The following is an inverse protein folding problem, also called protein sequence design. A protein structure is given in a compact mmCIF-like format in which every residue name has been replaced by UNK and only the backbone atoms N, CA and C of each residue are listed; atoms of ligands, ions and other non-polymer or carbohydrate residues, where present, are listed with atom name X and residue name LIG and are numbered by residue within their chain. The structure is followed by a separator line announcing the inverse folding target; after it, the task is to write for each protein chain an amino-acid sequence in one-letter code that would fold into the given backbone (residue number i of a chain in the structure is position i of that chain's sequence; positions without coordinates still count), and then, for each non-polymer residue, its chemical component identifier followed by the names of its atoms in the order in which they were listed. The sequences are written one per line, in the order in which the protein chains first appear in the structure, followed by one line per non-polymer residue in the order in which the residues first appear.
data_IF_346314262810
#
_entry.id   IF_346314262810
#
_cell.length_a   1.000
_cell.length_b   1.000
_cell.length_c   1.000
_cell.angle_alpha   90.00
_cell.angle_beta   90.00
_cell.angle_gamma   90.00
#
_symmetry.space_group_name_H-M   'P 1'
#
loop_
_entity.id
_entity.type
_entity.pdbx_description
1 polymer ?
#
# COMPACT_ATOMS: atom_id res chain seq x y z
N UNK A 1 65.15 42.51 -30.08
CA UNK A 1 64.39 41.63 -29.24
C UNK A 1 63.07 41.73 -28.87
N UNK A 2 62.45 41.39 -29.69
CA UNK A 2 60.62 40.87 -29.35
C UNK A 2 60.16 42.56 -29.02
N UNK A 3 59.22 42.81 -29.23
CA UNK A 3 57.57 42.51 -29.43
C UNK A 3 56.77 43.30 -30.03
N UNK A 4 56.20 43.17 -31.07
CA UNK A 4 54.68 43.10 -31.12
C UNK A 4 53.74 42.69 -32.62
N UNK A 5 53.94 41.97 -32.96
CA UNK A 5 52.62 41.16 -33.96
C UNK A 5 51.54 41.61 -34.19
N UNK A 6 50.67 42.50 -35.08
CA UNK A 6 49.40 42.91 -35.21
C UNK A 6 49.41 41.86 -36.11
N UNK A 7 47.73 41.14 -35.37
CA UNK A 7 47.01 40.23 -35.29
C UNK A 7 46.11 40.35 -34.66
N UNK A 8 45.27 41.74 -35.71
CA UNK A 8 43.68 41.66 -35.90
C UNK A 8 42.97 40.11 -36.28
N UNK A 9 41.47 40.01 -36.24
CA UNK A 9 40.99 39.12 -37.07
C UNK A 9 40.70 37.74 -36.31
N UNK A 10 39.31 37.24 -36.04
CA UNK A 10 38.34 37.14 -35.96
C UNK A 10 37.00 37.28 -34.81
N UNK A 11 36.71 38.46 -34.35
CA UNK A 11 35.71 38.10 -33.73
C UNK A 11 34.67 37.94 -34.32
N UNK A 12 34.46 36.45 -34.23
CA UNK A 12 33.17 36.43 -35.13
C UNK A 12 31.63 36.79 -34.32
N UNK A 13 31.28 38.00 -34.71
CA UNK A 13 30.07 38.42 -35.08
C UNK A 13 29.07 37.61 -35.18
N UNK A 14 28.15 36.23 -34.27
CA UNK A 14 27.02 35.53 -35.03
C UNK A 14 26.16 37.08 -34.25
N UNK A 15 25.08 37.42 -35.28
CA UNK A 15 24.28 38.82 -35.55
C UNK A 15 23.32 38.23 -34.05
N UNK A 16 22.98 39.06 -33.54
CA UNK A 16 22.01 38.86 -32.39
C UNK A 16 20.50 38.19 -32.40
N UNK A 17 20.25 38.78 -33.86
CA UNK A 17 19.36 38.10 -34.16
C UNK A 17 19.71 36.51 -34.64
N UNK A 18 20.40 36.08 -35.16
CA UNK A 18 20.86 34.69 -34.87
C UNK A 18 20.67 33.83 -33.81
N UNK A 19 21.50 33.98 -32.74
CA UNK A 19 20.67 33.82 -31.02
C UNK A 19 19.52 33.87 -31.55
N UNK A 20 18.96 34.79 -31.18
CA UNK A 20 17.25 34.92 -30.96
C UNK A 20 16.60 34.22 -31.72
N UNK A 21 16.91 33.35 -32.84
CA UNK A 21 16.13 32.10 -33.84
C UNK A 21 16.49 31.22 -33.06
N UNK A 22 17.92 31.11 -32.61
CA UNK A 22 18.28 29.72 -31.76
C UNK A 22 17.40 29.58 -30.55
N UNK A 23 17.47 30.23 -29.77
CA UNK A 23 16.65 30.32 -28.59
C UNK A 23 15.02 30.33 -28.47
N UNK A 24 14.67 30.66 -29.51
CA UNK A 24 12.90 30.57 -30.08
C UNK A 24 12.72 29.26 -30.98
N UNK A 25 13.47 28.66 -31.75
CA UNK A 25 13.49 26.92 -32.06
C UNK A 25 14.41 25.63 -30.26
N UNK A 26 14.80 26.38 -29.55
CA UNK A 26 14.81 25.39 -28.40
C UNK A 26 13.64 25.84 -27.71
N UNK A 27 12.41 26.85 -27.59
CA UNK A 27 11.35 26.69 -27.06
C UNK A 27 10.54 26.14 -27.14
N UNK A 28 10.16 25.17 -28.37
CA UNK A 28 9.25 25.03 -29.14
C UNK A 28 8.98 23.65 -28.71
N UNK A 29 10.21 22.68 -27.95
CA UNK A 29 10.31 21.12 -28.45
C UNK A 29 9.74 21.10 -27.14
N UNK A 30 8.83 20.90 -25.72
CA UNK A 30 8.93 21.03 -24.74
C UNK A 30 6.79 20.83 -25.15
N UNK A 31 6.21 20.30 -25.47
CA UNK A 31 4.93 19.49 -24.94
C UNK A 31 4.48 19.07 -25.83
N UNK A 32 5.50 17.26 -25.45
CA UNK A 32 4.74 16.49 -25.64
C UNK A 32 3.82 15.64 -23.93
N UNK A 33 2.83 16.39 -24.34
CA UNK A 33 1.72 15.72 -23.70
C UNK A 33 0.83 14.66 -24.31
N UNK A 34 1.18 13.52 -23.58
CA UNK A 34 0.83 12.36 -23.80
C UNK A 34 0.05 11.84 -22.47
N UNK A 35 -1.35 12.18 -22.91
CA UNK A 35 -1.96 11.08 -21.39
C UNK A 35 -3.54 11.94 -22.23
N UNK A 36 -4.04 10.83 -23.20
CA UNK A 36 -5.50 11.16 -23.72
C UNK A 36 -6.06 10.07 -24.37
N UNK A 37 -5.35 9.26 -24.71
CA UNK A 37 -5.13 7.68 -24.64
C UNK A 37 -5.68 6.77 -23.71
N UNK A 38 -5.26 6.74 -22.69
CA UNK A 38 -4.94 5.62 -21.59
C UNK A 38 -5.91 5.85 -20.54
N UNK A 39 -6.49 7.42 -20.29
CA UNK A 39 -7.76 7.78 -19.10
C UNK A 39 -9.09 7.53 -19.82
N UNK A 40 -9.00 7.53 -21.14
CA UNK A 40 -10.02 7.03 -22.28
C UNK A 40 -10.71 5.82 -22.33
N UNK A 41 -9.10 4.67 -21.93
CA UNK A 41 -9.41 3.62 -21.81
C UNK A 41 -9.73 3.27 -20.52
N UNK A 42 -9.26 3.94 -19.81
CA UNK A 42 -9.73 3.59 -18.20
C UNK A 42 -11.43 3.49 -18.05
N UNK A 43 -11.68 4.94 -18.44
CA UNK A 43 -12.91 5.10 -18.28
C UNK A 43 -14.37 4.47 -18.96
N UNK A 44 -13.61 4.45 -20.46
CA UNK A 44 -14.54 3.89 -21.21
C UNK A 44 -14.61 1.70 -21.23
N UNK A 45 -13.76 1.72 -20.40
CA UNK A 45 -13.69 0.21 -20.74
C UNK A 45 -13.24 -0.76 -19.46
N UNK A 46 -12.12 0.06 -18.34
CA UNK A 46 -11.92 -0.82 -17.01
C UNK A 46 -13.13 -0.28 -16.39
N UNK A 47 -12.99 0.84 -16.11
CA UNK A 47 -13.97 0.90 -14.79
C UNK A 47 -15.71 0.81 -14.93
N UNK A 48 -16.40 0.50 -15.99
CA UNK A 48 -17.10 -0.69 -16.01
C UNK A 48 -17.50 -1.88 -15.41
N UNK A 49 -16.16 -2.58 -15.77
CA UNK A 49 -15.61 -3.91 -14.93
C UNK A 49 -15.49 -4.13 -13.89
N UNK A 50 -14.83 -3.07 -13.16
CA UNK A 50 -14.52 -2.83 -11.97
C UNK A 50 -15.69 -2.25 -10.85
N UNK A 51 -16.54 -1.41 -11.35
CA UNK A 51 -17.85 -1.28 -10.86
C UNK A 51 -18.64 -2.26 -10.48
N UNK A 52 -19.17 -2.88 -11.67
CA UNK A 52 -19.65 -4.20 -12.31
C UNK A 52 -19.38 -5.51 -10.85
N UNK A 53 -18.16 -5.96 -11.10
CA UNK A 53 -17.41 -6.87 -10.65
C UNK A 53 -16.67 -6.74 -9.12
N UNK A 54 -16.14 -5.72 -8.53
CA UNK A 54 -15.10 -5.11 -7.45
C UNK A 54 -15.36 -4.35 -6.82
N UNK A 55 -16.08 -3.64 -7.33
CA UNK A 55 -16.54 -2.62 -5.81
C UNK A 55 -17.56 -2.68 -4.61
N UNK A 56 -18.08 -3.70 -4.70
CA UNK A 56 -18.86 -4.68 -3.42
C UNK A 56 -18.42 -4.66 -2.36
N UNK A 57 -17.01 -4.75 -2.68
CA UNK A 57 -15.93 -5.24 -1.89
C UNK A 57 -14.52 -4.87 -1.89
N UNK A 58 -14.38 -4.15 -2.71
CA UNK A 58 -12.98 -3.34 -2.97
C UNK A 58 -13.37 -1.83 -3.70
N UNK A 59 -14.15 -1.08 -2.20
CA UNK A 59 -13.72 0.32 -2.75
C UNK A 59 -14.18 1.40 -1.66
N UNK A 60 -14.02 2.28 -1.59
CA UNK A 60 -13.86 3.48 -0.57
C UNK A 60 -15.51 3.66 -0.18
N UNK A 61 -17.19 3.48 -0.94
CA UNK A 61 -17.84 3.32 -0.87
C UNK A 61 -18.79 2.48 0.14
N UNK A 62 -18.31 1.33 -0.27
CA UNK A 62 -18.78 -0.30 0.60
C UNK A 62 -18.25 -0.90 1.30
N UNK A 63 -16.43 -0.98 0.88
CA UNK A 63 -16.36 -1.91 2.11
C UNK A 63 -14.69 -2.02 1.31
N UNK A 64 -13.64 -2.19 1.81
CA UNK A 64 -12.01 -2.27 1.13
C UNK A 64 -11.77 -3.38 2.30
N UNK A 65 -12.23 -4.41 1.44
CA UNK A 65 -11.57 -5.89 2.08
C UNK A 65 -10.39 -6.25 1.73
N UNK A 66 -9.87 -6.51 2.71
CA UNK A 66 -8.14 -6.71 3.13
C UNK A 66 -7.41 -5.37 2.74
N UNK A 67 -8.10 -4.52 2.97
CA UNK A 67 -7.64 -2.85 2.89
C UNK A 67 -7.11 -2.69 1.64
N UNK A 68 -7.87 -3.17 0.35
CA UNK A 68 -7.79 -3.07 -0.90
C UNK A 68 -9.09 -1.95 -1.76
N UNK A 69 -8.54 -1.34 -2.35
CA UNK A 69 -9.55 -0.51 -2.92
C UNK A 69 -9.38 -0.26 -4.56
N UNK A 70 -10.03 -0.88 -5.30
CA UNK A 70 -9.89 -0.41 -6.79
C UNK A 70 -11.33 0.51 -7.67
N UNK A 71 -11.11 1.65 -7.01
CA UNK A 71 -12.44 2.82 -7.11
C UNK A 71 -11.25 4.07 -7.56
N UNK A 72 -10.16 3.43 -7.49
CA UNK A 72 -8.92 5.11 -7.43
C UNK A 72 -7.36 4.06 -7.73
N UNK A 73 -6.91 5.07 -9.15
CA UNK A 73 -5.61 4.23 -9.69
C UNK A 73 -4.69 4.11 -7.92
N UNK A 74 -4.70 5.64 -7.19
CA UNK A 74 -4.37 5.09 -6.05
C UNK A 74 -3.99 3.91 -5.00
N UNK A 75 -5.11 3.52 -4.77
CA UNK A 75 -5.71 2.35 -4.45
C UNK A 75 -5.40 1.29 -4.54
N UNK A 76 -5.41 0.94 -6.09
CA UNK A 76 -5.03 0.06 -6.89
C UNK A 76 -3.67 -0.43 -6.58
N UNK A 77 -3.24 1.16 -6.65
CA UNK A 77 -1.38 1.02 -6.77
C UNK A 77 -0.59 0.39 -5.32
N UNK A 78 -1.41 1.23 -4.82
CA UNK A 78 -1.39 0.99 -3.39
C UNK A 78 -1.06 -0.10 -2.77
N UNK A 79 -2.04 -1.17 -3.09
CA UNK A 79 -2.30 -2.21 -3.40
C UNK A 79 -3.10 -2.51 -1.46
N UNK A 80 -3.34 -3.73 -0.97
CA UNK A 80 -4.00 -4.23 0.22
C UNK A 80 -2.78 -4.48 1.22
N UNK A 81 -3.41 -4.81 2.50
CA UNK A 81 -2.93 -4.69 3.84
C UNK A 81 -1.32 -5.74 3.43
N UNK A 82 -1.36 -7.13 2.57
CA UNK A 82 -0.67 -8.14 2.13
C UNK A 82 0.11 -7.19 1.12
N UNK A 83 0.14 -6.19 0.26
CA UNK A 83 0.92 -5.45 -0.23
C UNK A 83 0.92 -5.18 -1.91
N UNK A 84 1.00 -4.90 -2.88
CA UNK A 84 0.61 -4.53 -3.90
C UNK A 84 0.07 -6.20 -4.32
N UNK A 85 -1.01 -5.62 -5.08
CA UNK A 85 -1.94 -6.41 -6.24
C UNK A 85 -1.49 -6.21 -7.73
N UNK A 86 -1.05 -4.83 -8.16
CA UNK A 86 -0.82 -5.25 -9.67
C UNK A 86 0.67 -4.56 -9.60
N UNK A 87 1.62 -4.81 -10.20
CA UNK A 87 2.66 -4.80 -11.11
C UNK A 87 2.80 -4.62 -12.26
N UNK A 88 2.80 -3.21 -12.49
CA UNK A 88 2.75 -2.16 -13.52
C UNK A 88 3.70 -2.84 -15.02
N UNK A 89 3.26 -3.25 -16.11
CA UNK A 89 3.61 -3.39 -17.71
C UNK A 89 3.44 -5.44 -17.32
N UNK A 90 3.98 -5.77 -16.11
CA UNK A 90 3.44 -7.09 -15.93
C UNK A 90 2.32 -7.74 -15.38
N UNK A 91 1.62 -7.77 -16.29
CA UNK A 91 0.17 -8.52 -15.95
C UNK A 91 0.80 -10.05 -14.66
N UNK A 92 1.28 -11.14 -15.61
CA UNK A 92 1.52 -12.38 -15.27
C UNK A 92 2.48 -12.32 -13.43
N UNK A 93 2.72 -11.05 -13.56
CA UNK A 93 3.41 -11.09 -11.96
C UNK A 93 2.33 -10.48 -10.67
N UNK A 94 1.05 -9.64 -11.55
CA UNK A 94 0.19 -8.83 -10.64
C UNK A 94 -0.64 -9.95 -9.88
N UNK A 95 -0.97 -9.70 -8.96
CA UNK A 95 -1.35 -10.78 -8.26
C UNK A 95 -3.23 -10.97 -8.20
N UNK A 96 -3.45 -9.25 -8.93
CA UNK A 96 -4.91 -9.40 -8.91
C UNK A 96 -5.51 -9.92 -10.51
N UNK A 97 -4.60 -9.84 -11.10
CA UNK A 97 -4.60 -10.78 -12.72
C UNK A 97 -5.00 -12.45 -12.67
N UNK A 98 -3.78 -13.20 -11.59
CA UNK A 98 -4.06 -14.05 -10.82
C UNK A 98 -5.50 -14.58 -10.28
N UNK A 99 -5.93 -13.92 -9.25
CA UNK A 99 -7.15 -13.87 -8.76
C UNK A 99 -8.37 -14.13 -9.57
N UNK A 100 -8.33 -12.65 -10.59
CA UNK A 100 -9.39 -13.11 -11.88
C UNK A 100 -9.42 -13.86 -12.50
N UNK A 101 -7.99 -14.42 -13.14
CA UNK A 101 -8.00 -15.89 -13.79
C UNK A 101 -8.44 -16.94 -13.31
N UNK A 102 -8.50 -17.08 -11.58
CA UNK A 102 -8.50 -17.95 -11.24
C UNK A 102 -7.17 -19.61 -11.43
N UNK A 103 -6.20 -18.78 -11.31
CA UNK A 103 -4.68 -19.33 -11.39
C UNK A 103 -3.88 -19.48 -10.13
N UNK A 104 -4.54 -19.04 -9.48
CA UNK A 104 -3.83 -18.81 -7.71
C UNK A 104 -5.07 -19.49 -6.86
N UNK A 105 -4.68 -20.77 -6.45
CA UNK A 105 -5.58 -22.00 -5.78
C UNK A 105 -6.05 -21.30 -4.66
N UNK A 106 -5.82 -20.51 -4.17
CA UNK A 106 -5.98 -20.06 -2.39
C UNK A 106 -6.56 -18.54 -2.54
N UNK A 107 -6.52 -17.55 -3.77
CA UNK A 107 -7.56 -16.51 -3.89
C UNK A 107 -7.97 -16.50 -5.52
N UNK A 108 -9.42 -16.51 -5.55
CA UNK A 108 -10.39 -16.35 -6.60
C UNK A 108 -11.06 -15.24 -6.24
N UNK A 109 -11.11 -14.38 -7.10
CA UNK A 109 -12.19 -13.06 -7.43
C UNK A 109 -12.43 -12.64 -8.46
N UNK A 110 -14.21 -12.40 -8.47
CA UNK A 110 -14.94 -12.39 -7.89
C UNK A 110 -15.26 -13.52 -7.14
N UNK A 111 -15.55 -14.60 -5.57
CA UNK A 111 -15.39 -15.47 -5.10
C UNK A 111 -16.58 -16.16 -5.44
N UNK A 112 -18.03 -15.47 -6.11
CA UNK A 112 -19.28 -16.06 -6.56
C UNK A 112 -19.27 -16.48 -8.11
N UNK A 113 -18.34 -15.83 -8.86
CA UNK A 113 -18.30 -16.08 -10.50
C UNK A 113 -17.10 -15.70 -11.40
N UNK A 114 -16.30 -15.82 -11.49
CA UNK A 114 -15.37 -15.83 -12.59
C UNK A 114 -15.93 -14.97 -13.40
N UNK A 115 -15.13 -13.66 -14.30
CA UNK A 115 -15.22 -12.91 -15.39
C UNK A 115 -15.48 -13.76 -16.49
N UNK A 116 -16.25 -13.38 -17.49
CA UNK A 116 -16.24 -13.63 -18.52
C UNK A 116 -14.60 -13.04 -19.44
N UNK A 117 -13.91 -13.97 -19.94
CA UNK A 117 -12.86 -13.87 -20.88
C UNK A 117 -12.38 -12.17 -21.42
N UNK A 118 -13.22 -12.04 -21.96
CA UNK A 118 -13.27 -10.29 -22.71
C UNK A 118 -13.57 -9.17 -21.51
N UNK A 119 -13.77 -9.64 -20.43
CA UNK A 119 -13.65 -8.56 -19.12
C UNK A 119 -12.18 -8.82 -18.42
N UNK A 120 -11.57 -9.95 -17.82
CA UNK A 120 -10.81 -10.38 -18.18
C UNK A 120 -9.20 -9.73 -18.87
N UNK A 121 -9.80 -9.73 -20.35
CA UNK A 121 -8.62 -9.38 -21.54
C UNK A 121 -8.26 -8.03 -21.08
N UNK A 122 -9.91 -7.35 -20.64
CA UNK A 122 -9.76 -5.36 -20.73
C UNK A 122 -8.78 -4.95 -19.47
N UNK A 123 -8.57 -6.38 -18.37
CA UNK A 123 -7.81 -5.73 -17.09
C UNK A 123 -6.48 -6.20 -16.86
N UNK A 124 -6.23 -7.63 -18.11
CA UNK A 124 -5.05 -7.24 -18.38
C UNK A 124 -4.00 -6.33 -19.38
N UNK A 125 -4.74 -5.91 -20.46
CA UNK A 125 -4.40 -5.26 -21.21
C UNK A 125 -4.28 -3.35 -20.25
N UNK A 126 -5.11 -3.42 -18.98
CA UNK A 126 -5.11 -1.96 -18.63
C UNK A 126 -3.37 -2.39 -17.37
N UNK A 127 -3.69 -3.32 -17.25
CA UNK A 127 -2.03 -3.33 -16.32
C UNK A 127 -1.17 -3.77 -16.86
N UNK A 128 -1.00 -4.08 -18.14
CA UNK A 128 0.12 -4.05 -19.44
C UNK A 128 0.22 -2.82 -19.14
N UNK A 129 -0.91 -1.63 -19.53
CA UNK A 129 -0.91 -0.05 -20.22
C UNK A 129 0.24 0.69 -19.29
N UNK A 130 -0.11 0.33 -17.67
CA UNK A 130 0.51 1.30 -16.35
C UNK A 130 1.84 1.05 -16.39
N UNK A 131 2.20 2.43 -16.14
CA UNK A 131 4.02 2.61 -16.00
C UNK A 131 4.37 2.81 -14.64
N UNK A 132 5.95 1.91 -14.77
CA UNK A 132 6.12 1.82 -13.17
C UNK A 132 5.80 3.53 -12.40
N UNK A 133 6.00 4.59 -13.10
CA UNK A 133 6.16 5.77 -12.44
C UNK A 133 5.15 5.69 -11.72
N UNK A 134 3.53 5.77 -12.39
CA UNK A 134 2.42 6.06 -11.49
C UNK A 134 2.38 4.98 -10.43
N UNK A 135 2.97 3.96 -10.29
CA UNK A 135 3.46 3.00 -8.71
C UNK A 135 3.84 4.08 -8.13
N UNK A 136 5.16 4.25 -8.69
CA UNK A 136 6.53 4.81 -7.95
C UNK A 136 6.08 6.60 -7.04
N UNK A 137 5.38 7.26 -7.80
CA UNK A 137 4.74 8.67 -7.66
C UNK A 137 4.24 8.52 -6.44
N UNK A 138 3.51 6.95 -6.09
CA UNK A 138 2.77 6.31 -5.17
C UNK A 138 3.21 6.16 -3.57
N UNK A 139 4.26 5.46 -3.59
CA UNK A 139 5.03 5.26 -2.71
C UNK A 139 5.89 6.27 -1.94
N UNK A 140 6.00 7.42 -2.44
CA UNK A 140 6.30 8.49 -2.31
C UNK A 140 5.44 9.71 -1.33
N UNK A 141 4.13 9.41 -1.90
CA UNK A 141 3.35 10.14 -1.60
C UNK A 141 2.27 9.19 -0.01
N UNK A 142 2.98 7.77 0.38
CA UNK A 142 2.46 7.28 1.50
C UNK A 142 3.71 7.88 2.63
N UNK A 143 4.44 8.25 1.89
CA UNK A 143 5.73 9.12 2.98
C UNK A 143 5.56 10.51 2.93
N UNK A 144 4.90 11.10 2.57
CA UNK A 144 4.04 12.63 2.58
C UNK A 144 2.67 12.58 2.73
N UNK A 145 1.73 11.68 3.08
CA UNK A 145 1.06 11.27 4.59
C UNK A 145 1.63 12.07 6.10
N UNK A 146 1.71 13.27 5.94
CA UNK A 146 2.12 13.37 7.27
C UNK A 146 1.21 13.10 8.72
N UNK A 147 0.74 12.02 8.86
CA UNK A 147 0.67 11.25 9.81
C UNK A 147 1.60 10.72 10.72
N UNK A 148 2.43 11.83 11.70
CA UNK A 148 3.52 11.72 12.50
C UNK A 148 3.03 10.24 13.11
N UNK A 149 4.23 9.21 12.21
CA UNK A 149 4.03 7.75 12.73
C UNK A 149 4.80 7.96 13.88
N UNK A 150 4.32 7.21 15.35
CA UNK A 150 4.94 7.67 16.52
C UNK A 150 5.96 7.35 16.86
N UNK A 151 6.71 8.11 17.34
CA UNK A 151 8.39 7.84 17.46
C UNK A 151 8.38 6.34 17.89
N UNK A 152 9.38 5.55 17.06
CA UNK A 152 9.14 4.45 17.39
C UNK A 152 9.66 3.83 18.26
N UNK A 153 10.93 4.81 18.80
CA UNK A 153 11.35 4.46 20.57
C UNK A 153 10.37 4.84 21.14
N UNK A 154 9.31 5.60 21.31
CA UNK A 154 8.03 5.65 22.06
C UNK A 154 7.29 4.84 22.10
N UNK A 155 7.10 4.34 21.02
CA UNK A 155 5.66 3.02 20.73
C UNK A 155 6.28 1.85 21.46
N UNK A 156 7.93 1.54 21.08
CA UNK A 156 8.52 0.43 21.44
C UNK A 156 8.46 0.53 23.15
N UNK A 157 9.01 1.76 23.76
CA UNK A 157 8.83 1.90 25.26
C UNK A 157 7.50 1.58 26.01
N UNK A 158 6.64 1.59 25.14
CA UNK A 158 4.98 1.23 25.79
C UNK A 158 4.95 0.23 25.47
N UNK A 159 4.97 -0.53 24.67
CA UNK A 159 4.97 -1.90 24.20
C UNK A 159 6.04 -2.81 25.03
N UNK A 160 7.09 -2.58 26.08
CA UNK A 160 7.44 -3.14 26.47
C UNK A 160 6.72 -3.41 27.83
N UNK A 161 5.53 -2.86 28.27
CA UNK A 161 4.95 -2.72 29.14
C UNK A 161 3.62 -3.52 29.29
N UNK A 162 3.64 -4.65 27.75
CA UNK A 162 3.18 -5.52 27.57
C UNK A 162 2.82 -6.83 28.60
N UNK A 163 2.02 -7.21 29.24
CA UNK A 163 1.99 -8.53 29.80
C UNK A 163 1.86 -9.60 28.80
N UNK A 164 2.62 -10.02 27.53
CA UNK A 164 3.14 -11.10 27.14
C UNK A 164 4.54 -10.93 27.27
N UNK A 165 5.12 -9.81 27.31
CA UNK A 165 6.47 -9.23 26.78
C UNK A 165 7.31 -9.07 28.46
N UNK A 166 6.28 -8.90 29.38
CA UNK A 166 7.11 -9.35 30.83
C UNK A 166 7.58 -10.76 31.15
N UNK A 167 8.35 -10.85 31.62
CA UNK A 167 8.85 -12.00 32.38
C UNK A 167 8.18 -13.11 33.11
N UNK A 168 7.91 -14.12 32.50
CA UNK A 168 7.14 -14.99 33.21
C UNK A 168 7.35 -15.29 34.94
N UNK A 169 6.46 -14.66 35.32
CA UNK A 169 6.97 -14.87 36.79
C UNK A 169 6.55 -16.59 37.55
N UNK A 170 7.00 -17.27 38.37
CA UNK A 170 6.42 -18.25 38.93
C UNK A 170 6.21 -18.50 40.27
N UNK A 171 5.21 -17.62 40.73
CA UNK A 171 4.64 -16.68 42.33
C UNK A 171 3.87 -18.79 42.89
N UNK A 172 4.26 -18.48 44.17
CA UNK A 172 4.28 -19.94 45.40
C UNK A 172 2.45 -19.48 45.11
N UNK A 173 1.61 -20.41 44.91
CA UNK A 173 0.33 -20.74 45.29
C UNK A 173 0.10 -20.31 46.93
N UNK A 174 -1.08 -19.57 46.67
CA UNK A 174 -1.70 -18.69 48.04
C UNK A 174 -2.07 -19.53 48.98
N UNK A 175 -1.91 -19.42 50.35
CA UNK A 175 -2.72 -19.88 50.99
C UNK A 175 -4.46 -19.66 51.26
N UNK A 176 -5.47 -20.88 51.38
CA UNK A 176 -6.77 -20.13 51.08
C UNK A 176 -7.24 -20.89 52.38
N UNK A 177 -8.64 -20.90 52.62
CA UNK A 177 -9.21 -20.66 53.81
C UNK A 177 -9.43 -22.60 53.40
N UNK A 178 -10.51 -22.59 52.30
CA UNK A 178 -11.13 -23.91 52.51
C UNK A 178 -9.92 -24.25 51.18
N UNK A 179 -9.07 -25.90 51.73
CA UNK A 179 -8.45 -26.74 51.32
C UNK A 179 -9.30 -27.66 50.25
N UNK A 180 -10.60 -27.92 49.76
CA UNK A 180 -11.57 -29.23 49.33
C UNK A 180 -12.19 -27.98 48.56
N UNK A 181 -12.02 -27.20 47.47
CA UNK A 181 -12.72 -26.69 46.51
C UNK A 181 -11.13 -26.55 45.55
N UNK A 182 -10.29 -26.10 45.52
CA UNK A 182 -9.59 -25.97 44.49
C UNK A 182 -9.04 -27.36 43.80
N UNK A 183 -9.05 -27.63 42.36
CA UNK A 183 -8.62 -28.87 41.98
C UNK A 183 -7.22 -29.25 41.70
N UNK A 184 -6.36 -27.67 41.58
CA UNK A 184 -4.85 -27.56 41.07
C UNK A 184 -4.89 -26.21 41.55
N UNK A 185 -3.15 -25.95 41.59
CA UNK A 185 -2.49 -25.31 42.02
C UNK A 185 -3.00 -23.65 41.71
N UNK A 186 -3.73 -23.62 40.43
CA UNK A 186 -4.01 -22.29 39.87
C UNK A 186 -5.51 -22.22 40.43
N UNK A 187 -6.18 -23.15 40.73
CA UNK A 187 -7.65 -22.87 41.32
C UNK A 187 -7.18 -22.05 42.86
N UNK A 188 -6.58 -22.06 43.31
CA UNK A 188 -5.97 -21.39 44.98
C UNK A 188 -5.76 -19.97 44.56
N UNK A 189 -5.30 -19.40 43.50
CA UNK A 189 -5.54 -17.66 43.17
C UNK A 189 -6.53 -17.27 43.22
N UNK A 190 -7.72 -18.46 42.38
CA UNK A 190 -9.04 -17.91 42.07
C UNK A 190 -9.90 -17.93 43.19
N UNK A 191 -9.50 -18.45 44.12
CA UNK A 191 -10.24 -18.79 45.33
C UNK A 191 -9.77 -18.11 46.30
N UNK A 192 -8.45 -17.52 46.61
CA UNK A 192 -7.48 -16.40 47.41
C UNK A 192 -8.21 -15.20 47.32
N UNK A 193 -8.77 -15.01 45.73
CA UNK A 193 -9.08 -13.69 45.25
C UNK A 193 -10.43 -13.75 45.68
N UNK A 194 -11.59 -14.38 45.64
CA UNK A 194 -12.74 -14.74 46.25
C UNK A 194 -12.82 -14.36 47.40
N UNK A 195 -12.30 -15.56 48.35
CA UNK A 195 -12.19 -15.12 50.11
C UNK A 195 -11.60 -13.91 50.46
N UNK A 196 -10.84 -12.99 49.38
CA UNK A 196 -10.50 -11.87 49.71
C UNK A 196 -11.99 -10.42 49.46
N UNK A 197 -12.57 -10.85 48.67
CA UNK A 197 -13.78 -10.34 48.17
C UNK A 197 -14.90 -10.54 49.00
N UNK A 198 -15.04 -11.62 49.62
CA UNK A 198 -16.16 -11.97 50.10
C UNK A 198 -16.92 -12.58 49.48
N UNK A 199 -16.49 -13.05 48.65
CA UNK A 199 -17.37 -14.44 47.65
C UNK A 199 -17.15 -16.10 47.78
N UNK A 200 -18.48 -16.43 47.87
CA UNK A 200 -18.41 -17.46 48.22
C UNK A 200 -18.26 -18.63 47.20
N UNK A 201 -16.96 -19.72 46.48
CA UNK A 201 -17.50 -20.64 45.11
C UNK A 201 -18.52 -21.59 45.12
N UNK A 202 -19.18 -21.33 43.80
CA UNK A 202 -20.26 -22.61 43.40
C UNK A 202 -19.94 -23.89 43.52
N UNK A 203 -20.40 -24.81 43.90
CA UNK A 203 -19.48 -26.62 43.38
C UNK A 203 -20.78 -26.32 42.47
N UNK A 204 -20.18 -27.10 41.29
CA UNK A 204 -20.84 -28.15 40.34
C UNK A 204 -21.43 -29.88 41.20
#
# INVERSE_FOLDING_TARGET
MSIDNAASLFRIYLPATLRIVVFLLLLSSTLQGSVSGDEDYFESKVQPVLEANCYECHSHETKMEAGLTLDSLEGALRGSDFGRVIEPEKPEESLLISAIQYTNKDLHMPPKKKLPEEEIAVLVEWVKALQPEEAHGQIEAVSQGEETAPDWESIYQERLDWWSLQPVANPSPPEVEEDSWPNNEVDRFILAAMEEQGIAPVRE
#
